data_IF_230487528994
#
_entry.id   IF_230487528994
#
_cell.length_a   1.000
_cell.length_b   1.000
_cell.length_c   1.000
_cell.angle_alpha   90.00
_cell.angle_beta   90.00
_cell.angle_gamma   90.00
#
_symmetry.space_group_name_H-M   'P 1'
#
loop_
_entity.id
_entity.type
_entity.pdbx_description
1 polymer ?
#
# COMPACT_ATOMS: atom_id res chain seq x y z
N UNK A 1 0.56 30.31 -2.96
CA UNK A 1 1.36 29.44 -4.41
C UNK A 1 -0.08 29.42 -4.99
N UNK A 2 0.03 29.32 -6.48
CA UNK A 2 -1.37 29.02 -7.21
C UNK A 2 -1.62 28.23 -6.85
N UNK A 3 -2.89 27.62 -6.93
CA UNK A 3 -4.04 26.06 -6.57
C UNK A 3 -3.48 24.26 -7.12
N UNK A 4 -2.63 25.02 -8.37
CA UNK A 4 -1.94 23.92 -9.30
C UNK A 4 -0.67 23.59 -9.21
N UNK A 5 0.39 24.99 -8.10
CA UNK A 5 1.64 24.16 -7.73
C UNK A 5 1.28 23.08 -6.19
N UNK A 6 0.20 23.56 -5.60
CA UNK A 6 -0.36 22.61 -4.13
C UNK A 6 -0.78 21.50 -4.85
N UNK A 7 -1.03 20.93 -5.98
CA UNK A 7 -1.05 19.18 -6.51
C UNK A 7 -0.01 18.92 -7.13
N UNK A 8 0.59 20.02 -8.02
CA UNK A 8 1.52 19.52 -8.79
C UNK A 8 3.16 18.66 -8.20
N UNK A 9 3.15 19.70 -7.16
CA UNK A 9 4.65 19.84 -6.25
C UNK A 9 4.72 18.41 -5.32
N UNK A 10 3.56 18.11 -4.71
CA UNK A 10 3.52 16.71 -3.28
C UNK A 10 3.64 15.45 -4.55
N UNK A 11 3.06 15.93 -5.68
CA UNK A 11 3.14 14.10 -6.79
C UNK A 11 4.28 14.25 -7.52
N UNK A 12 5.08 15.09 -7.98
CA UNK A 12 6.24 14.96 -8.16
C UNK A 12 7.38 14.78 -7.04
N UNK A 13 7.57 15.21 -6.35
CA UNK A 13 8.27 15.04 -5.08
C UNK A 13 8.16 14.10 -4.30
N UNK A 14 6.82 13.42 -3.73
CA UNK A 14 6.52 11.84 -3.52
C UNK A 14 6.97 10.64 -4.75
N UNK A 15 7.16 10.75 -5.94
CA UNK A 15 7.47 10.17 -6.60
C UNK A 15 8.76 9.68 -6.86
N UNK A 16 9.65 11.21 -6.53
CA UNK A 16 10.78 11.27 -6.67
C UNK A 16 11.39 10.50 -5.06
N UNK A 17 10.69 10.82 -4.41
CA UNK A 17 11.34 10.22 -3.29
C UNK A 17 10.82 8.67 -3.25
N UNK A 18 10.26 8.55 -3.93
CA UNK A 18 9.39 6.51 -3.65
C UNK A 18 10.90 5.93 -4.99
N UNK A 19 11.08 6.79 -6.16
CA UNK A 19 12.24 6.27 -6.88
C UNK A 19 13.32 6.76 -6.14
N UNK A 20 13.96 7.13 -5.39
CA UNK A 20 15.23 7.22 -4.50
C UNK A 20 15.74 6.72 -3.62
N UNK A 21 14.22 6.59 -2.46
CA UNK A 21 14.16 5.86 -1.43
C UNK A 21 14.03 4.41 -1.59
N UNK A 22 12.55 4.30 -1.99
CA UNK A 22 11.78 3.13 -1.66
C UNK A 22 11.22 3.22 -0.41
N UNK A 23 10.18 1.95 0.06
CA UNK A 23 9.82 2.19 1.35
C UNK A 23 10.42 1.09 1.89
N UNK A 24 11.42 2.00 3.09
CA UNK A 24 11.97 0.79 3.85
C UNK A 24 11.64 -0.06 4.86
N UNK A 25 11.99 -0.95 5.03
CA UNK A 25 11.14 -2.11 5.65
C UNK A 25 11.42 -1.67 6.75
N UNK A 26 12.70 -0.77 7.30
CA UNK A 26 12.67 -0.40 8.76
C UNK A 26 11.49 0.57 9.57
N UNK A 27 10.64 1.41 8.70
CA UNK A 27 9.49 2.05 8.93
C UNK A 27 8.49 1.72 8.81
N UNK A 28 7.70 1.55 9.76
CA UNK A 28 6.30 1.06 9.76
C UNK A 28 5.06 1.72 8.65
N UNK A 29 4.68 1.15 7.93
CA UNK A 29 3.76 1.41 7.12
C UNK A 29 2.84 1.65 7.26
N UNK A 30 2.38 3.09 7.61
CA UNK A 30 0.65 3.18 7.78
C UNK A 30 -0.19 2.37 7.73
N UNK A 31 -0.17 1.39 5.95
CA UNK A 31 -1.16 0.25 5.95
C UNK A 31 -1.70 -0.86 6.92
N UNK A 32 0.36 -0.79 7.37
CA UNK A 32 0.53 -2.05 8.40
C UNK A 32 -0.53 -1.66 9.82
N UNK A 33 -0.40 -0.41 9.75
CA UNK A 33 -1.17 0.29 11.02
C UNK A 33 -2.73 0.01 11.00
N UNK A 34 -3.16 0.49 9.73
CA UNK A 34 -4.94 -0.01 9.39
C UNK A 34 -4.77 -1.56 9.67
N UNK A 35 -4.18 -2.46 8.95
CA UNK A 35 -4.06 -3.96 9.27
C UNK A 35 -4.56 -4.34 10.70
N UNK A 36 -3.39 -3.82 11.11
CA UNK A 36 -3.90 -3.83 12.53
C UNK A 36 -4.41 -3.46 13.40
N UNK A 37 -5.27 -2.54 13.17
CA UNK A 37 -6.60 -2.04 13.68
C UNK A 37 -7.84 -3.20 13.12
N UNK A 38 -8.09 -3.19 12.02
CA UNK A 38 -8.82 -3.82 11.01
C UNK A 38 -9.01 -5.86 11.90
N UNK A 39 -7.73 -6.28 12.08
CA UNK A 39 -7.61 -7.36 12.95
C UNK A 39 -8.16 -7.22 14.11
N UNK A 40 -7.79 -6.18 14.61
CA UNK A 40 -8.86 -5.56 16.52
C UNK A 40 -9.42 -5.88 16.47
N UNK A 41 -10.36 -5.11 15.77
CA UNK A 41 -11.93 -5.17 15.46
C UNK A 41 -12.62 -6.29 15.20
N UNK A 42 -11.72 -7.03 14.05
CA UNK A 42 -12.18 -8.53 13.28
C UNK A 42 -12.46 -9.50 15.32
N UNK A 43 -11.59 -9.33 15.86
CA UNK A 43 -11.28 -10.55 17.08
C UNK A 43 -12.07 -9.70 17.98
N UNK A 44 -12.72 -8.59 18.15
CA UNK A 44 -13.55 -8.47 18.65
C UNK A 44 -15.06 -8.19 18.65
N UNK A 45 -15.24 -7.47 17.45
CA UNK A 45 -16.51 -7.20 16.95
C UNK A 45 -17.10 -8.60 15.67
N UNK A 46 -16.45 -8.87 15.52
CA UNK A 46 -16.76 -10.45 15.27
C UNK A 46 -16.99 -11.84 15.85
N UNK A 47 -17.78 -11.69 16.98
CA UNK A 47 -18.57 -12.71 17.77
C UNK A 47 -19.75 -12.42 18.25
N UNK A 48 -20.39 -13.14 18.35
CA UNK A 48 -21.56 -13.15 19.00
C UNK A 48 -22.77 -12.47 18.24
N UNK A 49 -24.24 -12.15 19.20
CA UNK A 49 -25.36 -11.92 18.22
C UNK A 49 -25.14 -10.84 17.59
N UNK A 50 -25.85 -10.27 16.57
CA UNK A 50 -25.38 -8.99 15.92
C UNK A 50 -24.06 -8.92 14.50
N UNK A 51 -22.99 -9.88 14.87
CA UNK A 51 -21.90 -9.53 13.89
C UNK A 51 -21.82 -9.21 12.58
N UNK A 52 -23.01 -9.26 11.93
CA UNK A 52 -22.95 -8.16 10.50
C UNK A 52 -23.16 -6.56 10.88
N UNK A 53 -24.14 -6.18 12.16
CA UNK A 53 -24.16 -4.90 12.22
C UNK A 53 -22.82 -4.23 12.87
N UNK A 54 -22.11 -5.32 13.16
CA UNK A 54 -21.02 -4.79 14.55
C UNK A 54 -19.91 -4.33 12.86
N UNK A 55 -19.82 -5.48 12.60
CA UNK A 55 -18.64 -5.48 11.32
C UNK A 55 -19.17 -4.21 10.27
N UNK A 56 -20.73 -4.01 10.00
CA UNK A 56 -20.78 -2.77 8.81
C UNK A 56 -20.48 -1.20 9.64
N UNK A 57 -20.79 -1.37 10.77
CA UNK A 57 -20.52 0.00 11.71
C UNK A 57 -18.69 0.47 11.78
N UNK A 58 -18.29 -1.27 11.96
CA UNK A 58 -16.56 -0.92 11.72
C UNK A 58 -16.19 -0.59 9.75
N UNK A 59 -16.79 -1.14 8.90
CA UNK A 59 -16.49 -0.84 7.80
C UNK A 59 -17.14 0.68 7.40
N UNK A 60 -17.65 1.50 8.01
CA UNK A 60 -17.92 2.63 7.83
C UNK A 60 -17.12 3.51 8.79
N UNK A 61 -17.08 3.22 9.53
CA UNK A 61 -16.22 3.66 10.95
C UNK A 61 -14.83 4.24 10.47
N UNK A 62 -13.99 3.04 9.57
CA UNK A 62 -12.51 3.36 9.57
C UNK A 62 -12.17 4.39 8.46
N UNK A 63 -13.19 4.16 7.33
CA UNK A 63 -13.13 5.32 6.36
C UNK A 63 -13.49 6.43 6.41
N UNK A 64 -14.57 6.85 7.63
CA UNK A 64 -14.62 7.96 7.86
C UNK A 64 -13.82 8.39 8.93
N UNK A 65 -12.93 7.73 9.44
CA UNK A 65 -12.11 7.71 10.39
C UNK A 65 -10.86 8.81 9.99
N UNK A 66 -10.31 7.86 8.78
CA UNK A 66 -9.26 8.00 7.90
C UNK A 66 -9.67 9.46 6.92
N UNK A 67 -11.03 9.46 6.76
CA UNK A 67 -11.21 10.64 5.61
C UNK A 67 -11.45 12.17 6.28
N UNK A 68 -11.60 11.98 7.77
CA UNK A 68 -11.24 13.00 8.37
C UNK A 68 -10.35 13.30 9.41
N UNK A 69 -9.28 12.06 9.61
CA UNK A 69 -7.84 12.87 9.62
C UNK A 69 -7.29 13.53 8.32
N UNK A 70 -7.62 13.10 7.93
CA UNK A 70 -6.49 13.40 6.02
C UNK A 70 -7.03 14.68 6.05
N UNK A 71 -8.55 14.86 6.28
CA UNK A 71 -9.00 16.44 6.04
C UNK A 71 -8.53 17.23 7.03
N UNK A 72 -8.58 17.00 8.33
CA UNK A 72 -7.66 17.31 9.17
C UNK A 72 -6.54 17.87 9.38
N UNK A 73 -5.60 16.95 8.74
CA UNK A 73 -4.05 17.15 8.00
C UNK A 73 -3.85 18.15 7.45
N UNK A 74 -4.52 18.34 6.40
CA UNK A 74 -4.92 19.41 5.27
C UNK A 74 -5.01 20.30 5.59
N UNK A 75 -5.74 20.86 6.69
CA UNK A 75 -6.63 22.05 7.25
C UNK A 75 -5.19 22.58 7.54
N UNK A 76 -4.69 21.81 8.52
CA UNK A 76 -3.66 22.21 9.48
C UNK A 76 -2.63 22.42 9.22
N UNK A 77 -2.21 21.67 7.85
CA UNK A 77 -0.97 22.01 7.22
C UNK A 77 -0.87 23.48 6.41
N UNK A 78 -2.15 23.44 5.55
CA UNK A 78 -2.68 24.59 4.70
C UNK A 78 -2.39 26.12 5.92
N UNK A 79 -3.50 25.59 7.15
CA UNK A 79 -3.07 26.54 8.02
C UNK A 79 -1.44 27.43 8.42
N UNK A 80 -1.09 26.60 8.32
CA UNK A 80 0.78 26.72 8.93
C UNK A 80 1.74 27.36 7.52
N UNK A 81 1.39 27.06 6.68
CA UNK A 81 1.68 27.18 5.11
C UNK A 81 1.71 26.37 3.91
N UNK A 82 1.56 27.07 2.80
CA UNK A 82 1.56 26.15 1.59
C UNK A 82 3.13 25.07 1.40
N UNK A 83 4.12 25.48 1.92
CA UNK A 83 5.45 24.51 2.20
C UNK A 83 4.73 23.58 2.89
N UNK A 84 4.40 23.79 4.72
CA UNK A 84 4.22 22.49 4.83
C UNK A 84 3.08 21.58 4.67
N UNK A 85 2.00 22.27 4.14
CA UNK A 85 1.31 21.30 3.49
C UNK A 85 1.95 20.34 2.29
N UNK A 86 2.70 20.85 0.83
CA UNK A 86 3.26 20.53 -0.02
C UNK A 86 4.31 19.33 1.01
N UNK A 87 5.29 19.61 1.45
CA UNK A 87 5.87 18.58 2.28
C UNK A 87 5.03 17.31 2.90
N UNK A 88 3.78 17.40 3.77
CA UNK A 88 3.15 16.43 4.05
C UNK A 88 2.74 15.69 3.21
N UNK A 89 1.82 16.08 2.54
CA UNK A 89 0.86 15.81 1.32
C UNK A 89 2.04 14.59 0.16
N UNK A 90 3.68 15.50 0.04
CA UNK A 90 4.90 14.70 -0.84
C UNK A 90 5.07 13.44 0.06
N UNK A 91 5.14 13.11 1.18
CA UNK A 91 4.79 12.45 2.20
C UNK A 91 3.86 10.92 2.12
N UNK A 92 2.36 11.47 1.95
CA UNK A 92 1.49 11.07 1.49
C UNK A 92 1.40 10.20 0.08
N UNK A 93 1.51 10.89 -0.92
CA UNK A 93 2.20 10.66 -2.37
C UNK A 93 3.05 9.05 -2.49
N UNK A 94 4.20 9.51 -1.53
CA UNK A 94 5.42 8.61 -1.62
C UNK A 94 5.07 7.38 -0.96
N UNK A 95 4.33 7.12 0.07
CA UNK A 95 3.54 6.09 0.97
C UNK A 95 2.51 5.51 0.53
N UNK A 96 1.81 6.14 -0.58
CA UNK A 96 0.15 5.54 -1.37
C UNK A 96 1.38 4.88 -2.95
N UNK A 97 2.27 5.64 -3.38
CA UNK A 97 2.92 5.04 -4.68
C UNK A 97 3.31 3.61 -4.68
N UNK A 98 4.38 3.50 -3.44
CA UNK A 98 5.00 1.95 -3.19
C UNK A 98 5.04 1.48 -4.77
N UNK A 99 5.89 2.27 -5.66
CA UNK A 99 6.10 1.73 -6.80
C UNK A 99 7.59 0.63 -6.91
N UNK A 100 8.38 1.52 -6.02
CA UNK A 100 9.92 1.10 -5.70
C UNK A 100 9.63 -0.58 -5.42
N UNK A 101 8.97 -0.65 -3.90
CA UNK A 101 8.86 -1.68 -3.26
C UNK A 101 7.99 -2.69 -3.80
N UNK A 102 7.13 -2.36 -5.03
CA UNK A 102 5.98 -3.38 -5.71
C UNK A 102 7.28 -4.18 -6.92
N UNK A 103 8.15 -3.33 -7.56
CA UNK A 103 9.41 -3.90 -8.65
C UNK A 103 10.07 -4.69 -8.14
N UNK A 104 10.97 -4.04 -6.66
CA UNK A 104 11.35 -4.92 -5.68
C UNK A 104 11.22 -6.54 -5.37
N UNK A 105 9.96 -6.03 -4.97
CA UNK A 105 9.01 -7.88 -4.38
C UNK A 105 9.01 -8.43 -5.87
N UNK A 106 8.47 -7.65 -6.64
CA UNK A 106 8.70 -8.72 -8.37
C UNK A 106 9.98 -9.01 -8.72
N UNK A 107 10.77 -8.49 -8.54
CA UNK A 107 12.07 -8.93 -8.99
C UNK A 107 12.41 -9.99 -7.92
N UNK A 108 12.61 -10.23 -6.65
CA UNK A 108 12.85 -10.83 -5.66
C UNK A 108 12.70 -12.33 -5.88
N UNK A 109 11.14 -12.27 -6.49
CA UNK A 109 10.47 -13.63 -7.16
C UNK A 109 11.44 -14.39 -8.21
N UNK A 110 11.61 -12.99 -8.88
CA UNK A 110 11.89 -13.64 -10.34
C UNK A 110 13.42 -14.18 -9.90
N UNK A 111 14.26 -13.35 -9.08
CA UNK A 111 15.67 -13.73 -8.66
C UNK A 111 15.75 -15.38 -7.77
N UNK A 112 14.64 -15.31 -7.29
CA UNK A 112 14.91 -16.57 -6.51
C UNK A 112 14.60 -17.88 -7.20
N UNK A 113 13.69 -17.61 -7.77
CA UNK A 113 13.15 -18.94 -9.06
C UNK A 113 14.30 -19.37 -9.66
N UNK A 114 14.88 -18.29 -10.36
CA UNK A 114 16.53 -18.13 -11.39
C UNK A 114 17.34 -19.30 -10.11
N UNK A 115 17.57 -18.91 -9.12
CA UNK A 115 18.73 -19.01 -7.97
C UNK A 115 18.21 -20.44 -7.57
N UNK A 116 17.16 -20.42 -7.08
CA UNK A 116 16.35 -21.63 -6.41
C UNK A 116 15.31 -22.34 -6.52
N UNK A 117 15.33 -22.08 -7.95
CA UNK A 117 14.25 -23.22 -8.46
C UNK A 117 12.52 -23.28 -8.16
N UNK A 118 11.99 -23.54 -8.50
CA UNK A 118 10.65 -23.56 -8.80
C UNK A 118 9.69 -23.56 -7.65
N UNK A 119 10.15 -24.34 -6.89
CA UNK A 119 9.68 -24.34 -5.26
C UNK A 119 9.57 -23.41 -4.55
N UNK A 120 11.03 -22.66 -4.64
CA UNK A 120 10.91 -21.54 -3.99
C UNK A 120 10.63 -20.40 -4.67
N UNK A 121 10.52 -20.62 -5.99
CA UNK A 121 9.91 -19.11 -6.35
C UNK A 121 8.68 -19.12 -6.47
N UNK A 122 7.59 -20.48 -6.44
CA UNK A 122 6.24 -21.07 -5.92
C UNK A 122 6.03 -20.18 -4.48
N UNK A 123 7.07 -20.23 -3.61
CA UNK A 123 6.61 -19.84 -2.14
C UNK A 123 6.74 -18.69 -1.59
N UNK A 124 7.60 -17.82 -2.91
CA UNK A 124 7.91 -16.50 -3.09
C UNK A 124 7.13 -15.94 -3.15
N UNK A 125 6.11 -16.25 -4.41
CA UNK A 125 5.23 -15.34 -5.09
C UNK A 125 4.04 -15.55 -4.43
N UNK A 126 3.80 -16.64 -3.43
CA UNK A 126 2.61 -16.65 -3.24
C UNK A 126 2.40 -15.91 -1.84
N UNK A 127 3.38 -15.26 -1.52
CA UNK A 127 3.84 -13.90 -0.59
C UNK A 127 2.76 -12.35 -0.88
N UNK A 128 2.75 -12.62 -2.56
CA UNK A 128 2.53 -11.08 -3.18
C UNK A 128 1.34 -11.37 -4.20
N UNK A 129 0.85 -13.18 -4.15
CA UNK A 129 -0.61 -13.18 -4.93
C UNK A 129 -1.36 -13.57 -3.91
N UNK A 130 -3.00 -13.52 -4.46
CA UNK A 130 -3.91 -13.81 -3.57
C UNK A 130 -4.48 -14.98 -4.25
N UNK A 131 -3.36 -15.44 -5.29
CA UNK A 131 -4.11 -17.23 -5.69
C UNK A 131 -3.31 -18.04 -4.95
N UNK A 132 -3.74 -19.57 -5.70
CA UNK A 132 -2.90 -20.76 -5.17
C UNK A 132 -1.78 -20.68 -6.12
N UNK A 133 -0.53 -20.71 -5.97
CA UNK A 133 0.96 -21.16 -6.85
C UNK A 133 1.05 -22.36 -6.96
N UNK A 134 0.73 -23.27 -6.22
CA UNK A 134 1.24 -24.43 -5.96
C UNK A 134 1.46 -25.52 -7.36
N UNK A 135 0.78 -25.18 -8.34
CA UNK A 135 1.02 -25.87 -9.44
C UNK A 135 1.61 -24.48 -10.95
N UNK A 136 2.29 -23.93 -10.49
CA UNK A 136 2.53 -22.64 -11.44
C UNK A 136 3.87 -22.97 -12.15
N UNK A 137 4.00 -23.66 -13.45
CA UNK A 137 5.12 -23.83 -14.39
C UNK A 137 6.35 -22.69 -13.83
N UNK A 138 7.18 -22.53 -14.50
CA UNK A 138 8.22 -21.30 -14.13
C UNK A 138 7.65 -20.28 -15.51
N UNK A 139 7.36 -20.42 -16.20
CA UNK A 139 6.39 -19.16 -17.00
C UNK A 139 5.11 -18.72 -16.72
N UNK A 140 4.40 -19.58 -15.94
CA UNK A 140 3.22 -19.27 -15.03
C UNK A 140 3.86 -18.04 -13.75
N UNK A 141 5.06 -18.52 -13.28
CA UNK A 141 5.40 -17.42 -11.96
C UNK A 141 5.48 -16.34 -13.00
N UNK A 142 6.02 -16.41 -13.83
CA UNK A 142 6.71 -14.90 -14.40
C UNK A 142 5.19 -14.14 -15.13
N UNK A 143 4.41 -15.10 -15.67
CA UNK A 143 3.24 -14.35 -15.91
C UNK A 143 2.23 -13.66 -14.46
N UNK A 144 2.68 -14.32 -13.38
CA UNK A 144 1.93 -14.17 -12.65
C UNK A 144 2.32 -12.62 -11.86
N UNK A 145 3.57 -12.69 -11.66
CA UNK A 145 4.05 -11.43 -11.04
C UNK A 145 4.11 -10.46 -12.18
N UNK A 146 4.01 -10.55 -13.69
CA UNK A 146 3.59 -9.33 -14.15
C UNK A 146 1.91 -8.74 -14.32
N UNK A 147 1.39 -9.59 -14.28
CA UNK A 147 -0.18 -9.51 -13.70
C UNK A 147 -0.49 -8.68 -12.69
N UNK A 148 0.14 -9.03 -11.48
CA UNK A 148 0.03 -8.77 -10.31
C UNK A 148 1.18 -7.12 -10.19
N UNK A 149 1.96 -6.87 -10.88
CA UNK A 149 2.40 -5.72 -10.80
C UNK A 149 1.60 -4.93 -11.72
N UNK A 150 0.99 -5.13 -13.06
CA UNK A 150 0.55 -4.69 -13.64
C UNK A 150 -1.07 -4.36 -13.04
N UNK A 151 -1.57 -5.28 -11.98
CA UNK A 151 -3.12 -4.75 -11.60
C UNK A 151 -2.55 -3.67 -10.65
N UNK A 152 -1.60 -3.91 -9.71
CA UNK A 152 -1.28 -2.67 -8.57
C UNK A 152 -0.91 -1.66 -9.21
N UNK A 153 -0.13 -1.35 -10.19
CA UNK A 153 -0.49 0.02 -10.90
C UNK A 153 -1.54 0.53 -11.97
N UNK A 154 -2.27 -0.27 -11.19
CA UNK A 154 -3.69 0.34 -11.94
C UNK A 154 -4.70 0.61 -11.49
N UNK A 155 -4.45 -0.11 -9.76
CA UNK A 155 -5.23 -0.08 -9.22
C UNK A 155 -4.71 1.31 -7.97
N UNK A 156 -3.61 1.95 -8.18
CA UNK A 156 -2.92 2.67 -7.46
C UNK A 156 -2.81 4.20 -7.92
#
# INVERSE_FOLDING_TARGET
MNEVWLVILPLIAGYLLDLAIGDPRTIPHPVVGFGNMISWAERHFNCGRFRKWKGAVVALSFPLFAGMAGWGITVGTLAVGDWCFCIVASVFVFYGLANHSLIREGREVIDILKKQGVEAGRRRLSWIVGRDTSELSPKGIYTAVLETMAENLSDG
#
